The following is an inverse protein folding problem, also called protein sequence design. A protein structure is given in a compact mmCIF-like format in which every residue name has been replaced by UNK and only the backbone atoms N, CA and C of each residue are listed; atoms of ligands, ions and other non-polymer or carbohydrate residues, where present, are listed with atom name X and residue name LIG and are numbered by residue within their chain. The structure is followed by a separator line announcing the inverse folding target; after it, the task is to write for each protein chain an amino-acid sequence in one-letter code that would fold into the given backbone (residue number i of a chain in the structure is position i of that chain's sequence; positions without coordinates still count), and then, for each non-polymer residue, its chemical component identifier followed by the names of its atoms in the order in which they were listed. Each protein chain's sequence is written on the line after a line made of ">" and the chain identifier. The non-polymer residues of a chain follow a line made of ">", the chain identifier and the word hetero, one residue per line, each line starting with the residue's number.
data_IF_406782636145
#
_entry.id   IF_406782636145
#
_cell.length_a   1.000
_cell.length_b   1.000
_cell.length_c   1.000
_cell.angle_alpha   90.00
_cell.angle_beta   90.00
_cell.angle_gamma   90.00
#
_symmetry.space_group_name_H-M   'P 1'
#
loop_
_entity.id
_entity.type
_entity.pdbx_description
1 polymer ?
#
# COMPACT_ATOMS: atom_id res chain seq x y z
N UNK A 1 -0.23 17.10 -93.90
CA UNK A 1 -0.28 17.24 -92.75
C UNK A 1 0.00 15.97 -92.26
N UNK A 2 1.52 15.67 -91.37
CA UNK A 2 1.78 14.78 -90.97
C UNK A 2 0.77 13.93 -89.70
N UNK A 3 1.01 12.60 -89.57
CA UNK A 3 0.09 11.97 -88.32
C UNK A 3 0.40 12.45 -86.95
N UNK A 4 1.12 12.74 -87.12
CA UNK A 4 2.39 13.41 -85.84
C UNK A 4 1.63 14.68 -85.41
N UNK A 5 1.32 15.19 -85.80
CA UNK A 5 0.82 16.44 -85.86
C UNK A 5 -0.92 16.61 -85.08
N UNK A 6 -1.52 15.64 -85.40
CA UNK A 6 -2.88 15.27 -85.21
C UNK A 6 -2.88 14.75 -84.26
N UNK A 7 -1.70 13.23 -83.89
CA UNK A 7 -1.57 13.27 -82.57
C UNK A 7 -1.19 14.19 -81.50
N UNK A 8 -0.37 14.90 -81.95
CA UNK A 8 -0.03 16.09 -80.85
C UNK A 8 -1.58 16.45 -80.64
N UNK A 9 -1.96 17.26 -81.24
CA UNK A 9 -3.18 18.37 -81.03
C UNK A 9 -4.19 17.13 -80.33
N UNK A 10 -4.42 15.67 -80.35
CA UNK A 10 -5.10 15.31 -79.25
C UNK A 10 -4.82 15.12 -78.15
N UNK A 11 -3.39 14.96 -77.89
CA UNK A 11 -2.80 14.48 -76.32
C UNK A 11 -2.52 16.06 -75.71
N UNK A 12 -2.17 17.02 -76.55
CA UNK A 12 -2.90 18.32 -75.85
C UNK A 12 -4.59 18.60 -75.29
N UNK A 13 -4.93 18.35 -76.42
CA UNK A 13 -6.21 18.21 -75.95
C UNK A 13 -6.86 17.21 -75.08
N UNK A 14 -6.71 16.18 -74.87
CA UNK A 14 -6.50 14.92 -73.42
C UNK A 14 -5.96 15.87 -72.49
N UNK A 15 -4.93 16.35 -72.47
CA UNK A 15 -3.72 16.62 -71.02
C UNK A 15 -5.14 17.59 -70.54
N UNK A 16 -5.62 18.66 -71.51
CA UNK A 16 -6.43 19.57 -70.91
C UNK A 16 -7.68 19.49 -70.25
N UNK A 17 -8.26 18.29 -71.13
CA UNK A 17 -9.42 17.38 -70.45
C UNK A 17 -8.79 16.93 -69.28
N UNK A 18 -7.95 16.34 -68.81
CA UNK A 18 -7.82 15.81 -67.42
C UNK A 18 -7.01 16.18 -66.93
N UNK A 19 -6.72 17.75 -66.82
CA UNK A 19 -6.78 18.72 -65.95
C UNK A 19 -7.61 19.46 -65.65
N UNK A 20 -8.76 20.07 -66.49
CA UNK A 20 -9.72 19.82 -65.83
C UNK A 20 -10.64 18.71 -65.06
N UNK A 21 -10.52 17.65 -65.26
CA UNK A 21 -11.11 16.53 -64.55
C UNK A 21 -10.27 16.67 -63.35
N UNK A 22 -9.46 16.84 -62.88
CA UNK A 22 -8.74 16.90 -61.49
C UNK A 22 -8.64 18.38 -61.20
N UNK A 23 -9.14 19.54 -61.68
CA UNK A 23 -9.58 20.37 -60.81
C UNK A 23 -11.12 20.10 -60.08
N UNK A 24 -12.28 19.30 -61.01
CA UNK A 24 -13.21 19.33 -60.82
C UNK A 24 -13.39 18.10 -59.14
N UNK A 25 -12.38 17.63 -59.51
CA UNK A 25 -11.71 16.67 -58.46
C UNK A 25 -11.39 17.23 -57.19
N UNK A 26 -10.92 18.20 -57.42
CA UNK A 26 -10.43 18.79 -55.85
C UNK A 26 -11.89 19.75 -55.64
N UNK A 27 -12.07 20.05 -56.24
CA UNK A 27 -13.69 20.99 -56.15
C UNK A 27 -14.50 19.98 -55.28
N UNK A 28 -14.98 19.18 -55.41
CA UNK A 28 -16.14 18.23 -55.36
C UNK A 28 -15.39 17.57 -53.71
N UNK A 29 -13.89 17.45 -53.65
CA UNK A 29 -13.57 17.03 -52.54
C UNK A 29 -13.36 17.58 -51.64
N UNK A 30 -12.84 19.21 -52.22
CA UNK A 30 -13.41 20.26 -50.75
C UNK A 30 -14.79 20.64 -50.76
N UNK A 31 -15.74 20.62 -51.24
CA UNK A 31 -17.26 20.41 -50.86
C UNK A 31 -17.25 19.40 -50.04
N UNK A 32 -17.30 18.12 -50.02
CA UNK A 32 -17.50 17.02 -49.68
C UNK A 32 -16.93 17.25 -47.88
N UNK A 33 -15.61 17.56 -47.99
CA UNK A 33 -14.88 17.99 -46.65
C UNK A 33 -15.48 19.40 -45.30
N UNK A 34 -16.20 20.47 -46.46
CA UNK A 34 -16.77 21.42 -45.82
C UNK A 34 -17.72 21.51 -45.42
N UNK A 35 -18.75 20.00 -46.57
CA UNK A 35 -20.44 19.39 -45.84
C UNK A 35 -20.52 18.70 -44.29
N UNK A 36 -19.23 18.04 -44.77
CA UNK A 36 -18.58 17.12 -43.47
C UNK A 36 -18.50 17.88 -42.00
N UNK A 37 -18.29 19.33 -42.31
CA UNK A 37 -17.76 20.16 -40.89
C UNK A 37 -19.16 20.74 -40.40
N UNK A 38 -19.87 20.99 -41.44
CA UNK A 38 -21.34 21.54 -41.19
C UNK A 38 -22.28 20.76 -40.40
N UNK A 39 -22.18 19.43 -41.06
CA UNK A 39 -23.28 18.36 -40.91
C UNK A 39 -22.30 17.68 -39.31
N UNK A 40 -21.38 18.28 -38.86
CA UNK A 40 -20.27 17.32 -37.91
C UNK A 40 -21.46 17.62 -36.60
N UNK A 41 -21.49 18.62 -35.81
CA UNK A 41 -22.58 18.87 -34.69
C UNK A 41 -23.10 18.12 -34.92
N UNK A 42 -24.41 17.73 -35.80
CA UNK A 42 -25.46 17.18 -35.75
C UNK A 42 -24.84 15.45 -35.84
N UNK A 43 -24.06 15.30 -36.33
CA UNK A 43 -23.58 13.92 -36.33
C UNK A 43 -23.19 13.12 -35.00
N UNK A 44 -22.42 14.27 -34.47
CA UNK A 44 -21.66 13.77 -32.70
C UNK A 44 -23.33 13.81 -32.09
N UNK A 45 -24.37 14.64 -32.17
CA UNK A 45 -25.17 14.77 -31.56
C UNK A 45 -26.16 13.60 -31.65
N UNK A 46 -26.17 13.04 -32.88
CA UNK A 46 -26.61 11.38 -33.11
C UNK A 46 -25.86 10.52 -32.52
N UNK A 47 -24.74 10.55 -32.44
CA UNK A 47 -23.82 9.17 -31.79
C UNK A 47 -23.85 9.49 -30.12
N UNK A 48 -23.94 10.87 -29.80
CA UNK A 48 -24.19 10.80 -28.27
C UNK A 48 -25.85 10.23 -27.91
N UNK A 49 -26.61 10.59 -28.34
CA UNK A 49 -28.24 9.36 -28.46
C UNK A 49 -28.08 7.97 -28.52
N UNK A 50 -27.36 7.58 -29.22
CA UNK A 50 -26.93 5.93 -29.70
C UNK A 50 -25.92 5.52 -29.09
N UNK A 51 -25.09 6.12 -28.33
CA UNK A 51 -23.91 5.73 -27.18
C UNK A 51 -22.80 5.50 -28.04
N UNK A 52 -22.66 5.86 -29.59
CA UNK A 52 -21.72 5.55 -30.54
C UNK A 52 -20.50 6.51 -30.36
N UNK A 53 -19.92 6.31 -29.09
CA UNK A 53 -18.57 7.04 -28.86
C UNK A 53 -17.63 7.17 -29.74
N UNK A 54 -17.20 5.55 -30.17
CA UNK A 54 -15.87 5.59 -30.68
C UNK A 54 -16.18 6.14 -32.21
N UNK A 55 -17.14 6.31 -32.80
CA UNK A 55 -17.60 7.03 -34.14
C UNK A 55 -17.45 8.63 -33.56
N UNK A 56 -17.78 9.18 -32.77
CA UNK A 56 -17.64 10.33 -32.27
C UNK A 56 -16.40 11.11 -32.41
N UNK A 57 -15.61 9.93 -31.49
CA UNK A 57 -14.07 10.32 -31.18
C UNK A 57 -13.46 10.66 -33.00
N UNK A 58 -13.82 9.44 -33.86
CA UNK A 58 -12.90 9.36 -34.97
C UNK A 58 -13.73 10.64 -36.03
N UNK A 59 -15.13 10.96 -35.90
CA UNK A 59 -15.47 12.19 -36.38
C UNK A 59 -15.06 13.58 -35.81
N UNK A 60 -14.74 13.58 -35.16
CA UNK A 60 -14.24 14.73 -34.13
C UNK A 60 -12.86 14.80 -34.52
N UNK A 61 -12.00 13.49 -34.18
CA UNK A 61 -10.78 13.54 -34.55
C UNK A 61 -9.78 14.06 -36.22
N UNK A 62 -11.14 13.40 -37.12
CA UNK A 62 -11.11 13.54 -38.86
C UNK A 62 -10.84 14.93 -39.12
N UNK A 63 -12.31 16.01 -38.22
CA UNK A 63 -12.19 17.10 -38.44
C UNK A 63 -11.23 18.38 -37.71
N UNK A 64 -10.73 17.96 -36.31
CA UNK A 64 -9.46 18.44 -36.40
C UNK A 64 -8.77 19.15 -37.01
N UNK A 65 -7.69 19.02 -38.18
CA UNK A 65 -6.71 19.39 -38.95
C UNK A 65 -7.53 21.10 -39.28
N UNK A 66 -8.79 20.69 -40.19
CA UNK A 66 -9.85 21.73 -40.39
C UNK A 66 -10.22 22.97 -39.31
N UNK A 67 -10.43 22.60 -38.06
CA UNK A 67 -10.73 23.72 -37.00
C UNK A 67 -9.66 24.11 -36.82
N UNK A 68 -8.62 23.78 -36.80
CA UNK A 68 -7.08 24.01 -36.59
C UNK A 68 -6.68 25.53 -37.57
N UNK A 69 -7.02 25.16 -39.04
CA UNK A 69 -6.82 25.90 -39.97
C UNK A 69 -7.85 27.27 -40.22
N UNK A 70 -9.12 26.51 -39.66
CA UNK A 70 -10.09 27.26 -40.38
C UNK A 70 -11.09 27.67 -39.01
N UNK A 71 -11.07 26.99 -38.08
CA UNK A 71 -11.99 26.83 -37.31
C UNK A 71 -12.60 28.75 -36.52
N UNK A 72 -11.58 29.11 -36.23
CA UNK A 72 -11.45 30.41 -36.10
C UNK A 72 -12.04 31.59 -36.49
N UNK A 73 -12.71 31.28 -37.74
CA UNK A 73 -13.22 32.06 -38.60
C UNK A 73 -14.25 31.53 -39.48
N UNK A 74 -14.35 30.80 -40.42
CA UNK A 74 -15.87 30.26 -41.43
C UNK A 74 -16.30 29.53 -40.49
N UNK A 75 -15.72 28.53 -39.74
CA UNK A 75 -16.12 27.43 -38.97
C UNK A 75 -16.37 27.23 -37.62
N UNK A 76 -16.33 28.70 -36.80
CA UNK A 76 -16.80 29.36 -35.54
C UNK A 76 -17.64 28.32 -34.95
N UNK A 77 -18.83 28.57 -35.23
CA UNK A 77 -20.09 28.24 -34.24
C UNK A 77 -20.06 26.52 -35.05
N UNK A 78 -19.56 26.24 -36.15
CA UNK A 78 -19.64 24.72 -35.70
C UNK A 78 -18.46 24.04 -35.35
N UNK A 79 -17.19 24.56 -34.61
CA UNK A 79 -16.49 24.31 -34.11
C UNK A 79 -16.39 24.32 -32.92
N UNK A 80 -17.50 25.74 -32.62
CA UNK A 80 -18.03 25.43 -30.68
C UNK A 80 -19.22 24.42 -30.75
N UNK A 81 -19.66 24.27 -31.48
CA UNK A 81 -21.06 23.19 -31.16
C UNK A 81 -20.44 21.36 -31.55
N UNK A 82 -19.44 21.62 -31.85
CA UNK A 82 -19.09 20.31 -31.75
C UNK A 82 -17.99 20.30 -30.45
N UNK A 83 -17.56 21.28 -29.69
CA UNK A 83 -16.54 21.12 -28.84
C UNK A 83 -17.54 21.03 -27.57
N UNK A 84 -18.55 21.20 -27.85
CA UNK A 84 -20.10 21.42 -26.36
C UNK A 84 -20.25 20.03 -26.69
N UNK A 85 -20.73 19.67 -27.81
CA UNK A 85 -20.70 18.30 -28.17
C UNK A 85 -19.91 16.96 -27.31
N UNK A 86 -18.47 17.11 -27.81
CA UNK A 86 -17.58 16.69 -27.32
C UNK A 86 -17.68 16.55 -25.86
N UNK A 87 -17.49 17.50 -25.01
CA UNK A 87 -17.70 17.98 -23.65
C UNK A 87 -18.84 17.42 -23.06
N UNK A 88 -19.88 17.11 -23.67
CA UNK A 88 -21.09 16.27 -23.30
C UNK A 88 -20.58 14.11 -23.49
N UNK A 89 -19.90 14.33 -24.20
CA UNK A 89 -19.31 12.92 -24.62
C UNK A 89 -18.22 12.55 -23.62
N UNK A 90 -16.92 13.48 -23.27
CA UNK A 90 -16.14 13.36 -22.14
C UNK A 90 -16.93 12.84 -20.96
N UNK A 91 -17.88 13.50 -20.67
CA UNK A 91 -18.82 13.62 -19.41
C UNK A 91 -19.16 12.35 -19.52
N UNK A 92 -19.94 11.63 -20.45
CA UNK A 92 -20.64 10.64 -20.74
C UNK A 92 -19.58 8.95 -20.37
N UNK A 93 -18.18 9.52 -21.32
CA UNK A 93 -17.53 8.09 -20.92
C UNK A 93 -16.68 8.32 -19.92
N UNK A 94 -16.46 9.56 -19.17
CA UNK A 94 -16.56 9.66 -17.48
C UNK A 94 -17.47 8.89 -16.98
N UNK A 95 -18.38 9.03 -16.55
CA UNK A 95 -20.03 8.44 -16.42
C UNK A 95 -19.54 6.91 -16.77
N UNK A 96 -18.95 6.10 -17.78
CA UNK A 96 -18.92 4.63 -18.28
C UNK A 96 -17.76 3.84 -17.74
N UNK A 97 -16.48 4.61 -17.45
CA UNK A 97 -15.10 4.53 -16.89
C UNK A 97 -15.25 4.34 -15.50
N UNK A 98 -16.03 4.83 -15.04
CA UNK A 98 -16.56 5.14 -13.25
C UNK A 98 -17.85 4.05 -12.80
N UNK A 99 -18.55 3.51 -13.78
CA UNK A 99 -19.40 2.87 -13.23
C UNK A 99 -19.52 1.90 -13.12
N UNK A 100 -19.79 1.05 -12.27
CA UNK A 100 -19.79 -0.71 -11.83
C UNK A 100 -20.28 -1.66 -12.49
N UNK A 101 -21.41 -0.59 -12.68
CA UNK A 101 -21.94 -1.91 -13.82
C UNK A 101 -21.43 -2.44 -15.42
N UNK A 102 -20.54 -1.29 -15.90
CA UNK A 102 -20.31 -1.87 -17.25
C UNK A 102 -19.00 -2.31 -16.85
N UNK A 103 -18.74 -2.93 -18.01
CA UNK A 103 -18.02 -4.57 -18.12
C UNK A 103 -16.40 -3.77 -18.32
N UNK A 104 -15.54 -4.36 -18.09
CA UNK A 104 -13.81 -4.03 -17.83
C UNK A 104 -13.65 -3.87 -19.44
N UNK A 105 -14.24 -3.90 -20.20
CA UNK A 105 -13.74 -4.15 -22.03
C UNK A 105 -14.46 -2.47 -22.10
N UNK A 106 -15.46 -2.10 -21.79
CA UNK A 106 -16.18 -1.24 -21.99
C UNK A 106 -15.91 -0.05 -21.20
N UNK A 107 -15.40 -0.16 -19.86
CA UNK A 107 -14.26 0.85 -19.26
C UNK A 107 -13.01 0.90 -20.27
N UNK A 108 -12.34 -0.14 -20.58
CA UNK A 108 -11.17 0.13 -21.02
C UNK A 108 -11.28 0.74 -22.69
N UNK A 109 -12.52 0.71 -23.44
CA UNK A 109 -12.75 1.61 -24.55
C UNK A 109 -13.11 2.60 -24.12
N UNK A 110 -13.71 3.30 -23.28
CA UNK A 110 -14.11 4.80 -22.63
C UNK A 110 -12.40 5.51 -22.53
N UNK A 111 -11.87 5.10 -21.82
CA UNK A 111 -9.95 5.22 -21.75
C UNK A 111 -9.89 5.26 -22.73
N UNK A 112 -9.56 4.94 -23.58
CA UNK A 112 -8.76 4.65 -24.89
C UNK A 112 -9.47 5.76 -25.64
N UNK A 113 -10.62 5.98 -25.97
CA UNK A 113 -11.16 6.91 -26.35
C UNK A 113 -11.06 8.64 -25.91
N UNK A 114 -10.64 8.62 -24.36
CA UNK A 114 -10.90 9.86 -23.99
C UNK A 114 -9.40 10.30 -24.18
N UNK A 115 -8.30 9.02 -24.09
CA UNK A 115 -7.03 9.38 -24.52
C UNK A 115 -6.93 10.32 -26.14
N UNK A 116 -7.95 9.48 -27.27
CA UNK A 116 -7.72 10.17 -28.26
C UNK A 116 -8.13 11.29 -28.35
N UNK A 117 -9.41 11.86 -27.15
CA UNK A 117 -9.81 13.25 -27.74
C UNK A 117 -8.99 14.33 -27.15
N UNK A 118 -7.77 13.71 -26.54
CA UNK A 118 -6.61 14.89 -25.95
C UNK A 118 -7.10 14.97 -24.47
N UNK A 119 -8.47 14.56 -23.89
CA UNK A 119 -8.39 14.79 -22.36
C UNK A 119 -7.09 14.87 -21.48
N UNK A 120 -7.09 16.10 -21.25
CA UNK A 120 -6.03 15.87 -19.63
C UNK A 120 -6.17 15.13 -19.42
N UNK A 121 -5.31 13.42 -19.45
CA UNK A 121 -5.15 12.93 -18.67
C UNK A 121 -4.38 12.84 -17.68
N UNK A 122 -3.88 13.47 -16.98
CA UNK A 122 -3.07 14.20 -15.71
C UNK A 122 -4.30 14.19 -14.93
N UNK A 123 -5.96 15.19 -15.15
CA UNK A 123 -6.72 15.51 -14.62
C UNK A 123 -7.62 14.13 -13.87
N UNK A 124 -7.69 12.90 -15.01
CA UNK A 124 -8.49 12.11 -14.84
C UNK A 124 -7.62 10.97 -13.63
N UNK A 125 -6.20 10.84 -13.84
CA UNK A 125 -5.27 10.18 -13.45
C UNK A 125 -5.35 10.38 -12.02
N UNK A 126 -4.97 11.61 -11.79
CA UNK A 126 -5.14 12.16 -10.44
C UNK A 126 -6.40 12.05 -9.33
N UNK A 127 -7.39 12.37 -10.03
CA UNK A 127 -8.85 11.94 -9.68
C UNK A 127 -8.96 10.01 -9.41
N UNK A 128 -8.46 9.77 -10.66
CA UNK A 128 -8.64 8.00 -9.64
C UNK A 128 -7.71 7.93 -9.00
N UNK A 129 -6.31 8.28 -8.85
CA UNK A 129 -5.35 8.28 -7.36
C UNK A 129 -5.88 8.52 -6.84
N UNK A 130 -6.77 9.97 -6.39
CA UNK A 130 -7.37 10.40 -4.98
C UNK A 130 -8.44 9.50 -4.63
N UNK A 131 -9.35 8.78 -5.66
CA UNK A 131 -10.26 7.26 -4.92
C UNK A 131 -9.66 6.31 -4.77
N UNK A 132 -8.17 6.37 -5.51
CA UNK A 132 -7.77 4.83 -4.77
C UNK A 132 -7.36 4.91 -3.36
N UNK A 133 -7.20 6.75 -3.28
CA UNK A 133 -6.22 7.13 -2.07
C UNK A 133 -7.08 6.93 -0.80
N UNK A 134 -8.24 7.80 -1.46
CA UNK A 134 -9.43 6.82 -0.47
C UNK A 134 -10.15 5.69 0.01
N UNK A 135 -9.48 5.12 -0.81
CA UNK A 135 -10.77 3.44 -0.67
C UNK A 135 -9.16 3.08 0.14
N UNK A 136 -7.97 3.50 0.13
CA UNK A 136 -6.73 2.90 0.56
C UNK A 136 -7.05 3.16 2.81
N UNK A 137 -7.71 4.35 2.78
CA UNK A 137 -8.14 5.35 4.12
C UNK A 137 -9.15 4.18 4.61
N UNK A 138 -9.92 3.87 3.88
CA UNK A 138 -11.19 2.97 4.32
C UNK A 138 -11.08 1.51 4.43
N UNK A 139 -10.06 0.97 3.83
CA UNK A 139 -9.26 -0.43 4.26
C UNK A 139 -8.62 -0.28 5.58
N UNK A 140 -7.93 1.00 5.71
CA UNK A 140 -7.17 0.74 7.10
C UNK A 140 -8.14 0.86 8.31
N UNK A 141 -9.33 1.67 8.42
CA UNK A 141 -10.26 1.36 9.43
C UNK A 141 -11.08 0.09 9.82
N UNK A 142 -11.13 -0.78 8.69
CA UNK A 142 -11.45 -1.95 8.74
C UNK A 142 -10.85 -2.61 9.05
N UNK A 143 -9.29 -2.51 8.74
CA UNK A 143 -8.22 -3.67 9.49
C UNK A 143 -8.47 -3.31 11.35
N UNK A 144 -8.02 -1.88 11.47
CA UNK A 144 -8.23 -1.45 13.07
C UNK A 144 -9.21 -2.41 13.50
N UNK A 145 -10.07 -2.26 13.41
CA UNK A 145 -11.63 -3.09 13.71
C UNK A 145 -11.66 -4.42 13.75
N UNK A 146 -10.79 -5.28 13.11
CA UNK A 146 -10.51 -6.84 13.28
C UNK A 146 -9.41 -7.04 13.65
N UNK A 147 -8.31 -5.87 14.22
CA UNK A 147 -7.45 -6.25 15.40
C UNK A 147 -8.01 -5.53 16.39
N UNK A 148 -8.69 -5.13 17.10
CA UNK A 148 -9.55 -4.58 17.65
C UNK A 148 -10.80 -5.46 18.33
N UNK A 149 -11.12 -6.83 17.45
CA UNK A 149 -11.96 -7.46 17.68
C UNK A 149 -11.74 -8.87 18.21
N UNK A 150 -10.16 -8.89 18.05
CA UNK A 150 -9.33 -10.31 18.64
C UNK A 150 -9.25 -9.82 19.89
N UNK A 151 -9.42 -9.03 20.67
CA UNK A 151 -8.49 -8.48 21.55
C UNK A 151 -9.70 -8.77 22.83
N UNK A 152 -10.68 -8.64 22.63
CA UNK A 152 -11.94 -8.85 23.38
C UNK A 152 -12.60 -10.51 23.59
N UNK A 153 -12.21 -11.20 22.55
CA UNK A 153 -12.44 -13.09 22.38
C UNK A 153 -11.88 -13.60 23.63
N UNK A 154 -11.36 -13.56 24.50
CA UNK A 154 -10.23 -14.28 25.66
C UNK A 154 -11.45 -14.98 26.50
N UNK A 155 -12.85 -15.65 25.64
CA UNK A 155 -13.21 -17.31 26.13
C UNK A 155 -12.76 -18.25 25.36
N UNK A 156 -11.81 -19.29 26.40
CA UNK A 156 -11.42 -20.63 26.12
C UNK A 156 -12.02 -21.86 25.36
N UNK A 157 -13.61 -21.39 25.64
CA UNK A 157 -14.68 -22.74 25.58
C UNK A 157 -14.82 -22.99 24.07
N UNK A 158 -14.45 -21.91 22.81
CA UNK A 158 -14.85 -21.85 21.72
C UNK A 158 -13.90 -22.62 20.53
N UNK A 159 -13.15 -23.54 21.31
CA UNK A 159 -12.32 -24.33 20.13
C UNK A 159 -12.71 -25.76 19.45
N UNK A 160 -13.88 -25.44 18.69
CA UNK A 160 -14.79 -26.66 18.02
C UNK A 160 -14.56 -26.67 16.48
N UNK A 161 -13.94 -27.45 15.92
CA UNK A 161 -14.16 -27.83 14.45
C UNK A 161 -13.26 -26.32 13.32
N UNK A 162 -12.29 -26.16 12.90
CA UNK A 162 -12.14 -25.19 11.77
C UNK A 162 -11.99 -25.80 10.60
N UNK A 163 -12.89 -26.55 10.05
CA UNK A 163 -13.16 -26.91 8.86
C UNK A 163 -14.46 -26.67 8.18
N UNK A 164 -14.84 -25.40 8.25
CA UNK A 164 -15.58 -24.87 6.66
C UNK A 164 -15.63 -23.42 6.38
N UNK A 165 -16.13 -23.11 4.98
CA UNK A 165 -15.53 -22.32 4.11
C UNK A 165 -16.07 -20.87 5.04
N UNK A 166 -14.97 -19.87 5.58
CA UNK A 166 -15.46 -18.80 6.75
C UNK A 166 -15.98 -17.52 5.31
N UNK A 167 -17.00 -17.25 5.27
CA UNK A 167 -17.32 -16.15 3.90
C UNK A 167 -16.43 -15.20 4.68
N UNK A 168 -15.89 -14.30 3.26
CA UNK A 168 -14.45 -13.50 3.34
C UNK A 168 -15.25 -12.67 4.11
N UNK A 169 -14.45 -11.87 5.10
CA UNK A 169 -14.46 -10.90 5.89
C UNK A 169 -14.70 -9.76 5.17
N UNK A 170 -15.38 -8.20 5.69
CA UNK A 170 -15.81 -7.40 5.02
C UNK A 170 -14.30 -7.03 4.69
N UNK A 171 -13.64 -6.85 5.61
CA UNK A 171 -12.07 -6.44 4.98
C UNK A 171 -11.35 -7.13 3.57
N UNK A 172 -11.46 -8.92 4.00
CA UNK A 172 -10.80 -9.52 2.23
C UNK A 172 -11.92 -9.16 1.32
N UNK A 173 -13.36 -8.94 1.14
CA UNK A 173 -13.87 -8.32 -0.22
C UNK A 173 -13.29 -6.85 -0.42
N UNK A 174 -13.40 -6.13 0.35
CA UNK A 174 -12.88 -4.81 0.22
C UNK A 174 -11.28 -4.80 -0.33
N UNK A 175 -10.10 -5.19 0.01
CA UNK A 175 -8.82 -5.41 -0.67
C UNK A 175 -9.18 -6.23 -1.70
N UNK A 176 -9.84 -7.33 -1.92
CA UNK A 176 -10.09 -7.53 -3.06
C UNK A 176 -10.42 -6.67 -4.33
N UNK A 177 -11.71 -5.86 -4.13
CA UNK A 177 -12.29 -4.72 -5.15
C UNK A 177 -11.22 -3.54 -4.90
N UNK A 178 -10.29 -3.53 -3.70
CA UNK A 178 -9.21 -2.26 -4.21
C UNK A 178 -8.20 -2.44 -5.16
N UNK A 179 -7.82 -4.40 -5.11
CA UNK A 179 -6.80 -4.58 -6.10
C UNK A 179 -7.29 -5.10 -7.78
N UNK A 180 -8.77 -4.99 -7.75
CA UNK A 180 -9.16 -5.03 -8.90
C UNK A 180 -9.23 -3.68 -9.71
N UNK A 181 -9.61 -2.20 -8.75
CA UNK A 181 -9.46 -1.53 -9.05
C UNK A 181 -7.81 -0.80 -9.71
N UNK A 182 -6.94 -1.40 -9.12
CA UNK A 182 -5.97 -1.00 -9.35
C UNK A 182 -5.09 -1.94 -10.75
N UNK A 183 -5.96 -2.81 -10.48
CA UNK A 183 -5.79 -3.33 -12.00
C UNK A 183 -6.23 -2.85 -13.12
N UNK A 184 -7.74 -2.19 -12.96
CA UNK A 184 -8.20 -1.48 -13.83
C UNK A 184 -7.51 -0.27 -14.28
N UNK A 185 -6.99 0.39 -13.26
CA UNK A 185 -6.45 1.73 -13.44
C UNK A 185 -4.73 1.45 -13.99
N UNK A 186 -4.08 -0.14 -13.64
CA UNK A 186 -2.58 -0.27 -14.92
C UNK A 186 -3.49 -0.75 -16.05
N UNK A 187 -4.82 -0.84 -16.50
CA UNK A 187 -4.89 -0.85 -18.06
C UNK A 187 -5.28 0.27 -18.63
N UNK A 188 -5.65 1.07 -17.83
CA UNK A 188 -5.93 2.79 -18.12
C UNK A 188 -5.00 3.31 -18.75
N UNK A 189 -3.95 3.29 -17.47
CA UNK A 189 -2.51 4.26 -17.74
C UNK A 189 -1.31 3.36 -17.53
N UNK A 190 -1.10 2.72 -17.99
CA UNK A 190 0.11 1.78 -18.61
C UNK A 190 1.94 2.25 -17.80
N UNK A 191 1.73 3.88 -18.01
CA UNK A 191 3.03 4.28 -17.54
C UNK A 191 2.59 5.01 -15.82
N UNK A 192 2.06 4.36 -15.31
CA UNK A 192 1.20 4.91 -13.78
C UNK A 192 1.83 3.69 -12.94
N UNK A 193 3.31 3.11 -13.35
CA UNK A 193 3.80 2.07 -12.32
C UNK A 193 4.43 2.51 -11.08
N UNK A 194 4.75 3.84 -10.85
CA UNK A 194 5.64 3.96 -9.82
C UNK A 194 4.76 4.61 -9.12
N UNK A 195 3.43 5.31 -9.64
CA UNK A 195 2.45 5.63 -8.39
C UNK A 195 1.89 4.80 -7.78
N UNK A 196 1.72 3.54 -8.55
CA UNK A 196 0.64 2.77 -7.92
C UNK A 196 1.40 1.62 -7.07
N UNK A 197 3.01 1.75 -7.70
CA UNK A 197 4.29 1.15 -6.41
C UNK A 197 3.90 1.74 -5.26
N UNK A 198 4.42 2.90 -5.46
CA UNK A 198 3.75 4.12 -4.22
C UNK A 198 2.62 3.85 -2.80
N UNK A 199 1.73 3.37 -3.86
CA UNK A 199 0.20 3.54 -2.97
C UNK A 199 0.48 1.94 -2.57
N UNK A 200 0.87 1.08 -3.56
CA UNK A 200 0.61 -0.12 -2.48
C UNK A 200 1.74 -0.47 -1.58
N UNK A 201 3.13 0.09 -1.84
CA UNK A 201 3.66 -0.04 -0.97
C UNK A 201 2.87 0.93 0.81
N UNK A 202 2.57 2.04 0.40
CA UNK A 202 1.77 3.22 1.37
C UNK A 202 0.58 1.32 2.00
N UNK A 203 0.22 1.26 1.44
CA UNK A 203 -1.04 -0.01 2.31
C UNK A 203 0.08 -0.90 3.18
N UNK A 204 0.96 -1.89 2.55
CA UNK A 204 1.83 -2.30 3.54
C UNK A 204 2.72 -1.43 4.42
N UNK A 205 2.91 -0.41 4.90
CA UNK A 205 3.23 0.67 5.60
C UNK A 205 2.66 0.53 6.68
N UNK A 206 1.26 1.31 6.30
CA UNK A 206 0.48 1.64 7.32
C UNK A 206 -0.06 0.13 8.04
N UNK A 207 -0.41 -0.80 7.71
CA UNK A 207 -0.58 -2.26 7.73
C UNK A 207 -0.05 -2.59 9.23
N UNK A 208 1.83 -2.29 8.62
CA UNK A 208 2.55 -2.79 9.94
C UNK A 208 2.55 -1.52 10.59
N UNK A 209 2.63 -0.52 10.64
CA UNK A 209 2.54 0.60 11.22
C UNK A 209 1.41 0.67 12.34
N UNK A 210 0.02 0.25 12.01
CA UNK A 210 -1.17 -0.43 12.79
C UNK A 210 -0.76 -1.36 13.61
N UNK A 211 0.03 -2.26 13.29
CA UNK A 211 0.75 -3.53 13.94
C UNK A 211 1.50 -3.45 15.09
N UNK A 212 2.04 -2.59 14.81
CA UNK A 212 3.36 -2.46 15.74
C UNK A 212 2.37 -1.40 16.88
N UNK A 213 1.48 -0.54 16.60
CA UNK A 213 0.75 -0.14 17.74
C UNK A 213 -0.03 -0.90 18.32
N UNK A 214 -0.31 -2.05 17.92
CA UNK A 214 -1.10 -2.69 18.47
C UNK A 214 -0.12 -3.77 19.44
N UNK A 215 1.19 -4.23 18.59
CA UNK A 215 1.91 -4.62 19.55
C UNK A 215 2.31 -4.08 20.79
N UNK A 216 2.23 -2.91 20.85
CA UNK A 216 2.97 -2.17 22.14
C UNK A 216 1.56 -2.43 22.99
N UNK A 217 0.55 -3.10 23.14
CA UNK A 217 -0.53 -3.39 23.89
C UNK A 217 0.39 -5.03 24.20
N UNK A 218 -0.07 -5.90 25.13
CA UNK A 218 0.34 -6.99 25.83
C UNK A 218 -0.58 -8.28 24.81
N UNK A 219 -0.11 -8.51 24.01
CA UNK A 219 -0.55 -9.69 22.89
C UNK A 219 0.14 -10.93 22.76
N UNK A 220 -0.46 -11.63 22.73
CA UNK A 220 0.33 -13.46 22.37
C UNK A 220 0.57 -13.50 21.42
N UNK A 221 1.32 -14.51 20.80
CA UNK A 221 1.84 -15.04 19.55
C UNK A 221 0.64 -15.15 18.97
N UNK A 222 -0.46 -16.46 19.38
CA UNK A 222 -1.37 -16.04 18.01
C UNK A 222 -2.18 -14.88 17.59
N UNK A 223 -2.76 -13.99 18.38
CA UNK A 223 -2.74 -12.84 17.77
C UNK A 223 -2.16 -11.97 16.75
N UNK A 224 -0.60 -11.94 17.21
CA UNK A 224 -0.06 -11.35 15.85
C UNK A 224 0.14 -12.18 14.72
N UNK A 225 0.13 -13.61 14.78
CA UNK A 225 0.47 -14.67 13.52
C UNK A 225 -0.81 -14.35 12.66
N UNK A 226 -2.30 -13.66 13.51
CA UNK A 226 -3.68 -13.78 12.83
C UNK A 226 -3.29 -12.70 12.21
N UNK A 227 -3.03 -11.50 13.07
CA UNK A 227 -2.68 -10.42 11.92
C UNK A 227 -1.95 -10.05 11.25
N UNK A 228 -0.45 -10.72 11.02
CA UNK A 228 0.27 -11.26 9.98
C UNK A 228 -0.28 -11.52 8.52
N UNK A 229 -0.85 -12.87 9.11
CA UNK A 229 -1.82 -13.59 8.30
C UNK A 229 -2.37 -12.90 7.41
N UNK A 230 -3.33 -12.00 8.16
CA UNK A 230 -4.06 -11.08 6.99
C UNK A 230 -3.44 -10.27 6.31
N UNK A 231 -2.05 -9.65 7.04
CA UNK A 231 -1.37 -8.30 5.78
C UNK A 231 -0.88 -9.62 5.06
N UNK A 232 0.03 -10.73 5.00
CA UNK A 232 0.69 -11.52 4.36
C UNK A 232 -0.47 -11.77 3.07
N UNK A 233 -1.78 -12.19 2.99
CA UNK A 233 -2.79 -12.71 1.99
C UNK A 233 -3.29 -11.02 1.47
N UNK A 234 -3.08 -10.12 2.00
CA UNK A 234 -3.40 -8.77 1.29
C UNK A 234 -2.01 -8.05 0.80
N UNK A 235 -0.79 -8.56 0.80
CA UNK A 235 0.31 -8.72 0.11
C UNK A 235 0.25 -9.45 -0.98
N UNK A 236 0.13 -10.68 -1.06
CA UNK A 236 0.03 -11.27 -1.75
C UNK A 236 -1.06 -10.97 -3.01
N UNK A 237 -2.34 -10.87 -2.55
CA UNK A 237 -3.49 -10.11 -3.24
C UNK A 237 -2.93 -9.22 -4.34
N UNK A 238 -2.65 -8.11 -3.89
CA UNK A 238 -1.32 -7.26 -4.21
C UNK A 238 -0.38 -7.60 -5.27
N UNK A 239 0.20 -7.99 -4.87
CA UNK A 239 2.02 -8.72 -5.56
C UNK A 239 0.84 -9.18 -6.54
N UNK A 240 -0.14 -10.21 -6.83
CA UNK A 240 -0.32 -10.38 -8.21
C UNK A 240 -1.02 -9.62 -9.33
N UNK A 241 -1.34 -8.41 -8.79
CA UNK A 241 -1.50 -7.16 -9.33
C UNK A 241 -0.70 -6.18 -10.10
N UNK A 242 0.44 -6.46 -8.95
CA UNK A 242 1.68 -5.45 -9.10
C UNK A 242 3.10 -6.09 -8.64
N UNK A 243 3.11 -6.73 -9.61
CA UNK A 243 4.57 -7.86 -9.22
C UNK A 243 5.70 -6.66 -8.98
N UNK A 244 5.69 -5.98 -10.07
CA UNK A 244 7.03 -4.82 -10.06
C UNK A 244 7.15 -4.09 -8.51
N UNK A 245 6.13 -4.29 -7.85
CA UNK A 245 6.21 -3.22 -6.44
C UNK A 245 6.84 -4.32 -5.63
N UNK A 246 7.51 -5.55 -5.98
CA UNK A 246 8.06 -6.51 -5.00
C UNK A 246 7.46 -6.63 -3.31
N UNK A 247 6.40 -6.58 -3.42
CA UNK A 247 5.47 -6.16 -2.13
C UNK A 247 5.85 -7.96 -1.41
N UNK A 248 6.20 -8.54 -1.51
CA UNK A 248 6.63 -9.80 -0.72
C UNK A 248 8.11 -9.35 0.25
N UNK A 249 8.82 -8.56 -0.19
CA UNK A 249 10.36 -8.64 -0.24
C UNK A 249 10.17 -7.03 0.53
N UNK A 250 9.94 -6.26 -0.01
CA UNK A 250 9.18 -4.62 1.08
C UNK A 250 8.71 -5.17 2.40
N UNK A 251 7.35 -6.09 2.50
CA UNK A 251 6.74 -6.49 3.87
C UNK A 251 7.62 -7.01 4.47
N UNK A 252 9.20 -7.78 4.02
CA UNK A 252 9.84 -8.84 4.77
C UNK A 252 10.50 -7.74 5.75
N UNK A 253 10.73 -6.43 5.47
CA UNK A 253 11.68 -5.45 6.47
C UNK A 253 10.57 -5.07 7.27
N UNK A 254 9.72 -4.58 6.97
CA UNK A 254 8.35 -4.31 8.07
C UNK A 254 8.04 -5.45 8.58
N UNK A 255 7.72 -6.69 8.69
CA UNK A 255 7.49 -7.95 9.58
C UNK A 255 8.98 -8.26 10.56
N UNK A 256 10.14 -7.64 9.55
CA UNK A 256 11.31 -7.81 10.75
C UNK A 256 11.27 -6.88 11.61
N UNK A 257 10.62 -5.61 11.72
CA UNK A 257 10.78 -4.73 12.57
C UNK A 257 9.34 -5.28 13.41
N UNK A 258 8.72 -5.64 13.17
CA UNK A 258 7.15 -5.94 13.86
C UNK A 258 7.53 -6.77 14.63
N UNK A 259 8.11 -7.86 14.23
CA UNK A 259 8.68 -9.26 15.09
C UNK A 259 9.57 -9.03 16.32
N UNK A 260 10.52 -8.15 15.91
CA UNK A 260 11.62 -7.57 17.06
C UNK A 260 10.94 -7.10 17.97
N UNK A 261 9.73 -6.08 17.37
CA UNK A 261 9.23 -5.56 18.72
C UNK A 261 8.49 -6.15 19.85
N UNK A 262 8.05 -7.34 19.07
CA UNK A 262 6.82 -8.33 19.78
C UNK A 262 7.62 -9.06 20.38
N UNK A 263 9.14 -9.76 20.05
CA UNK A 263 10.23 -10.66 21.20
C UNK A 263 10.62 -9.49 21.95
N UNK A 264 11.14 -8.23 21.80
CA UNK A 264 11.56 -7.06 22.89
C UNK A 264 9.99 -6.79 23.98
N UNK A 265 8.98 -6.81 23.63
CA UNK A 265 7.94 -6.29 24.48
C UNK A 265 7.92 -7.63 25.45
N UNK A 266 7.84 -8.85 24.99
CA UNK A 266 7.32 -10.06 25.65
C UNK A 266 8.39 -9.92 26.98
N UNK A 267 9.83 -9.68 25.83
CA UNK A 267 10.34 -9.75 27.79
C UNK A 267 10.41 -8.92 28.78
N UNK A 268 10.21 -7.31 27.99
CA UNK A 268 10.33 -5.97 28.88
C UNK A 268 8.73 -6.45 29.18
N UNK A 269 7.44 -7.14 29.28
CA UNK A 269 6.23 -7.42 30.26
C UNK A 269 6.96 -8.47 31.28
N UNK A 270 7.66 -9.49 30.67
CA UNK A 270 8.11 -10.50 31.68
C UNK A 270 8.87 -10.08 32.81
N UNK A 271 9.90 -9.13 32.73
CA UNK A 271 10.61 -8.66 33.60
C UNK A 271 9.99 -7.71 34.96
N UNK A 272 8.74 -6.60 34.17
CA UNK A 272 7.48 -5.83 35.12
C UNK A 272 7.04 -6.57 35.56
N UNK A 273 6.42 -7.89 35.13
CA UNK A 273 5.35 -9.02 36.05
C UNK A 273 6.75 -9.68 37.42
N UNK A 274 8.03 -9.58 36.73
CA UNK A 274 8.34 -10.04 38.14
C UNK A 274 8.82 -9.11 39.04
N UNK A 275 9.25 -7.84 38.69
CA UNK A 275 9.25 -6.55 39.98
C UNK A 275 8.09 -6.38 39.93
N UNK A 276 7.07 -6.71 39.39
CA UNK A 276 5.26 -5.70 40.38
C UNK A 276 5.26 -7.24 41.45
N UNK A 277 5.75 -8.47 41.07
CA UNK A 277 5.65 -9.71 42.14
C UNK A 277 6.33 -9.40 43.05
N UNK A 278 7.69 -8.66 43.54
CA UNK A 278 8.64 -8.97 43.88
C UNK A 278 7.99 -7.62 44.88
N UNK A 279 7.63 -6.29 44.37
CA UNK A 279 7.50 -5.04 44.97
C UNK A 279 5.94 -5.45 45.67
N UNK A 280 4.79 -6.24 45.16
CA UNK A 280 3.93 -6.66 45.84
C UNK A 280 4.60 -7.15 47.28
N UNK A 281 5.26 -7.81 47.28
CA UNK A 281 5.49 -8.84 48.82
C UNK A 281 6.16 -7.63 49.39
N UNK A 282 7.18 -6.79 49.09
CA UNK A 282 8.01 -5.89 49.93
C UNK A 282 6.84 -4.69 50.63
N UNK A 283 5.96 -4.33 50.01
CA UNK A 283 4.60 -3.42 50.50
C UNK A 283 4.59 -4.31 51.75
N UNK A 284 3.84 -5.64 51.25
CA UNK A 284 3.42 -6.29 52.78
C UNK A 284 4.14 -6.33 54.02
N UNK A 285 5.46 -6.39 53.51
CA UNK A 285 6.60 -6.37 54.59
C UNK A 285 6.65 -4.91 55.96
N UNK A 286 6.02 -3.72 55.30
CA UNK A 286 6.01 -2.37 56.22
C UNK A 286 5.11 -2.28 56.66
N UNK A 287 3.46 -3.29 57.00
CA UNK A 287 2.55 -3.96 57.25
C UNK A 287 2.51 -4.42 58.51
N UNK A 288 3.48 -5.04 58.51
CA UNK A 288 3.53 -5.43 60.16
C UNK A 288 3.39 -6.96 60.56
N UNK A 289 4.14 -7.99 59.51
CA UNK A 289 4.20 -9.13 60.03
C UNK A 289 5.73 -10.00 59.01
N UNK A 290 6.29 -10.48 60.14
CA UNK A 290 7.86 -10.65 60.39
C UNK A 290 8.36 -11.83 59.88
N UNK A 291 9.49 -11.94 59.34
CA UNK A 291 10.36 -12.84 58.72
C UNK A 291 9.94 -13.41 57.53
N UNK A 292 8.75 -14.03 57.62
CA UNK A 292 8.29 -14.93 56.34
C UNK A 292 7.68 -14.09 55.12
N UNK A 293 7.62 -13.01 55.14
CA UNK A 293 7.37 -12.23 54.12
C UNK A 293 8.57 -12.15 52.70
N UNK A 294 9.98 -12.05 52.83
CA UNK A 294 10.28 -11.97 52.22
C UNK A 294 11.02 -13.46 51.47
N UNK A 295 10.68 -14.18 52.39
CA UNK A 295 10.99 -16.11 51.86
C UNK A 295 9.40 -16.19 50.62
N UNK A 296 8.71 -15.82 51.02
CA UNK A 296 7.45 -16.06 50.63
C UNK A 296 7.39 -14.64 48.80
N UNK A 297 8.11 -13.85 49.43
CA UNK A 297 8.21 -12.88 48.24
C UNK A 297 9.36 -13.16 47.01
N UNK A 298 10.28 -13.89 47.27
CA UNK A 298 11.22 -14.52 46.81
C UNK A 298 10.97 -16.33 45.74
N UNK A 299 10.08 -16.33 46.81
CA UNK A 299 9.46 -18.09 46.05
C UNK A 299 8.31 -17.35 44.82
N UNK A 300 7.77 -16.24 45.33
CA UNK A 300 7.04 -15.99 44.51
C UNK A 300 7.30 -15.17 43.12
N UNK A 301 8.42 -14.91 43.04
CA UNK A 301 9.37 -14.26 41.94
C UNK A 301 9.95 -15.19 41.32
N UNK A 302 10.20 -16.31 41.97
CA UNK A 302 10.78 -17.18 41.15
C UNK A 302 10.12 -18.03 40.49
N UNK A 303 8.30 -18.25 41.42
CA UNK A 303 7.34 -19.10 40.22
C UNK A 303 7.16 -18.01 39.48
N UNK A 304 7.14 -16.61 39.48
CA UNK A 304 6.91 -16.12 38.24
C UNK A 304 7.62 -15.80 37.14
N UNK A 305 9.10 -15.87 37.36
CA UNK A 305 10.22 -16.02 36.51
C UNK A 305 9.86 -17.69 35.55
N UNK A 306 9.85 -18.72 36.22
CA UNK A 306 9.26 -19.84 36.02
C UNK A 306 8.52 -19.66 34.92
N UNK A 307 7.20 -19.24 35.59
CA UNK A 307 6.18 -19.61 34.36
C UNK A 307 5.64 -18.59 33.35
N UNK A 308 6.37 -17.39 33.88
CA UNK A 308 6.95 -16.35 32.53
C UNK A 308 7.91 -16.35 31.64
N UNK A 309 8.77 -17.08 31.96
CA UNK A 309 9.81 -17.79 30.86
C UNK A 309 9.07 -18.52 29.76
N UNK A 310 8.44 -20.10 30.59
CA UNK A 310 7.81 -20.92 30.40
C UNK A 310 6.67 -20.35 28.95
N UNK A 311 6.29 -19.48 29.34
CA UNK A 311 4.80 -18.91 28.84
C UNK A 311 5.41 -17.79 27.43
N UNK A 312 6.48 -17.45 27.74
CA UNK A 312 7.04 -16.78 26.55
C UNK A 312 8.09 -17.53 25.46
N UNK A 313 8.23 -19.02 26.50
CA UNK A 313 8.93 -19.79 25.12
C UNK A 313 7.92 -20.49 24.35
N UNK A 314 6.92 -20.75 24.90
CA UNK A 314 5.40 -21.22 24.00
C UNK A 314 4.73 -20.14 23.43
N UNK A 315 4.99 -18.88 23.52
CA UNK A 315 4.89 -18.00 22.86
C UNK A 315 5.59 -17.91 21.31
N UNK A 316 7.00 -17.94 21.63
CA UNK A 316 7.90 -17.54 20.45
C UNK A 316 8.30 -19.27 20.00
N UNK A 317 7.97 -20.52 20.09
CA UNK A 317 7.60 -21.99 19.62
C UNK A 317 6.24 -21.27 18.86
N UNK A 318 5.47 -21.11 18.91
CA UNK A 318 4.29 -20.90 18.36
C UNK A 318 4.25 -20.45 17.29
N UNK A 319 4.83 -19.04 17.58
CA UNK A 319 5.82 -18.12 16.49
C UNK A 319 6.73 -18.82 15.11
N UNK A 320 7.78 -19.59 15.54
CA UNK A 320 8.48 -20.35 15.00
C UNK A 320 8.16 -21.59 14.46
N UNK A 321 7.18 -22.57 14.82
CA UNK A 321 6.31 -23.46 14.24
C UNK A 321 5.40 -22.94 12.60
N UNK A 322 5.15 -21.76 12.87
CA UNK A 322 4.19 -21.54 12.01
C UNK A 322 4.76 -21.29 10.80
N UNK A 323 4.12 -20.84 9.68
CA UNK A 323 4.45 -21.50 8.22
C UNK A 323 4.23 -20.54 7.13
N UNK A 324 3.34 -19.27 7.61
CA UNK A 324 3.65 -18.33 6.79
C UNK A 324 4.82 -17.33 5.91
N UNK A 325 4.75 -17.52 5.07
CA UNK A 325 6.44 -17.34 4.35
C UNK A 325 7.07 -16.44 4.15
N UNK A 326 6.17 -15.13 4.97
CA UNK A 326 7.20 -14.53 5.84
C UNK A 326 7.70 -14.71 7.27
N UNK A 327 7.53 -15.81 8.23
CA UNK A 327 8.20 -16.32 8.64
C UNK A 327 9.07 -17.16 9.01
N UNK A 328 9.16 -18.10 7.64
CA UNK A 328 10.08 -19.39 7.69
C UNK A 328 11.43 -18.01 6.77
N UNK A 329 10.89 -16.89 6.40
CA UNK A 329 12.21 -16.23 6.18
C UNK A 329 12.87 -15.62 7.36
N UNK A 330 12.18 -14.90 8.41
CA UNK A 330 12.71 -14.75 9.62
C UNK A 330 13.17 -15.53 10.74
N UNK A 331 12.76 -17.27 10.94
CA UNK A 331 13.03 -17.98 11.56
C UNK A 331 14.33 -17.69 12.09
N UNK A 332 15.78 -17.73 11.67
CA UNK A 332 16.82 -17.89 12.38
C UNK A 332 17.12 -16.73 12.76
N UNK A 333 16.56 -15.35 12.13
CA UNK A 333 16.65 -14.01 12.76
C UNK A 333 15.70 -13.90 14.54
N UNK A 334 14.94 -14.45 14.09
CA UNK A 334 13.55 -14.78 15.72
C UNK A 334 14.75 -15.65 16.88
N UNK A 335 15.09 -16.57 16.40
CA UNK A 335 16.38 -17.84 17.21
C UNK A 335 17.33 -16.54 17.96
N UNK A 336 17.71 -15.88 17.23
CA UNK A 336 18.73 -14.58 17.68
C UNK A 336 18.25 -13.40 18.33
N UNK A 337 17.05 -12.99 17.89
CA UNK A 337 16.32 -12.25 19.09
C UNK A 337 15.64 -12.67 20.17
N UNK A 338 15.44 -14.14 20.16
CA UNK A 338 15.12 -14.43 21.63
C UNK A 338 16.29 -14.95 22.37
N UNK A 339 17.27 -15.32 21.61
CA UNK A 339 18.83 -15.90 22.62
C UNK A 339 19.17 -14.39 22.87
N UNK A 340 19.38 -13.16 22.37
CA UNK A 340 19.49 -12.25 22.91
C UNK A 340 18.84 -11.48 23.76
N UNK A 341 17.51 -11.53 23.61
CA UNK A 341 16.43 -11.66 24.41
C UNK A 341 16.43 -11.88 25.98
N UNK A 342 16.69 -13.39 26.10
CA UNK A 342 17.07 -13.80 27.29
C UNK A 342 18.44 -13.36 27.60
N UNK A 343 19.30 -13.00 27.43
CA UNK A 343 20.87 -12.70 28.23
C UNK A 343 20.46 -11.10 28.43
N UNK A 344 19.54 -10.20 27.74
CA UNK A 344 19.32 -8.83 28.17
C UNK A 344 18.51 -8.97 29.37
N UNK A 345 17.96 -10.09 29.48
CA UNK A 345 16.67 -10.19 30.27
C UNK A 345 16.89 -10.70 32.12
N UNK A 346 18.38 -11.71 31.74
CA UNK A 346 18.52 -12.27 33.09
C UNK A 346 19.89 -11.49 33.55
N UNK A 347 20.06 -10.57 33.03
CA UNK A 347 21.39 -8.95 32.76
C UNK A 347 20.05 -8.08 34.04
N UNK A 348 19.55 -7.74 33.10
CA UNK A 348 18.62 -6.56 34.20
C UNK A 348 18.19 -7.36 35.29
N UNK A 349 17.44 -8.44 34.92
CA UNK A 349 17.23 -9.35 36.29
C UNK A 349 17.97 -9.20 37.33
N UNK A 350 19.62 -9.44 37.33
CA UNK A 350 20.13 -9.41 37.94
C UNK A 350 20.65 -7.75 38.83
N UNK A 351 20.31 -7.26 37.79
CA UNK A 351 20.27 -5.73 38.26
C UNK A 351 19.57 -4.92 38.55
N UNK A 352 17.87 -5.54 38.87
CA UNK A 352 16.62 -5.56 40.09
C UNK A 352 17.26 -6.16 41.34
N UNK A 353 17.49 -7.58 41.37
CA UNK A 353 17.99 -8.29 42.54
C UNK A 353 19.27 -7.59 43.36
N UNK A 354 20.08 -6.86 42.33
CA UNK A 354 21.46 -6.02 42.95
C UNK A 354 21.02 -4.74 43.78
N UNK A 355 20.25 -4.13 43.35
CA UNK A 355 19.16 -3.21 43.45
C UNK A 355 18.23 -3.22 44.87
N UNK A 356 17.42 -4.38 44.72
CA UNK A 356 16.66 -5.16 46.00
C UNK A 356 17.63 -5.36 47.45
N UNK A 357 18.64 -5.62 46.67
CA UNK A 357 19.98 -6.13 47.83
C UNK A 357 20.85 -5.38 48.59
N UNK A 358 20.24 -3.72 48.28
CA UNK A 358 20.52 -2.98 49.13
C UNK A 358 22.35 -2.88 48.60
N UNK A 359 22.73 -3.24 47.77
CA UNK A 359 24.45 -2.70 47.05
C UNK A 359 24.22 -1.81 46.66
N UNK A 360 23.85 -0.58 46.98
CA UNK A 360 24.65 0.51 46.13
C UNK A 360 25.25 1.89 47.73
N UNK A 361 27.29 0.65 47.47
CA UNK A 361 27.81 1.12 47.89
C UNK A 361 29.16 0.89 47.77
N UNK A 362 29.42 1.95 46.09
CA UNK A 362 30.47 2.49 45.84
C UNK A 362 29.98 4.14 45.26
N UNK A 363 29.89 5.10 46.03
CA UNK A 363 30.29 6.00 45.85
C UNK A 363 31.59 6.12 45.26
N UNK A 364 32.36 7.07 44.37
CA UNK A 364 33.79 7.80 44.29
C UNK A 364 33.64 8.76 45.24
N UNK A 365 34.79 8.66 46.32
CA UNK A 365 35.35 9.80 46.68
C UNK A 365 36.55 9.09 47.70
N UNK A 366 37.41 9.66 46.29
CA UNK A 366 39.11 10.18 47.33
C UNK A 366 39.39 10.05 48.50
N UNK A 367 41.06 9.94 48.97
CA UNK A 367 41.38 10.80 49.85
C UNK A 367 41.33 10.55 51.86
N UNK A 368 42.33 10.41 52.21
CA UNK A 368 43.90 10.50 52.18
C UNK A 368 44.26 9.85 53.63
N UNK A 369 46.13 9.79 53.30
CA UNK A 369 47.12 9.42 54.17
C UNK A 369 46.81 8.99 55.56
N UNK A 370 47.97 8.13 56.03
CA UNK A 370 49.41 7.82 56.18
C UNK A 370 49.59 6.86 56.77
N UNK A 371 51.02 6.14 56.93
CA UNK A 371 51.85 6.52 57.84
C UNK A 371 53.50 5.47 56.77
N UNK A 372 54.56 5.82 56.48
CA UNK A 372 55.48 4.43 57.28
C UNK A 372 56.11 3.58 56.12
N UNK A 373 57.79 3.84 55.46
CA UNK A 373 58.74 3.49 56.33
C UNK A 373 59.84 3.37 54.82
N UNK A 374 61.05 4.14 55.29
CA UNK A 374 62.38 3.93 54.60
C UNK A 374 62.41 3.92 53.26
N UNK A 375 63.58 4.47 52.55
CA UNK A 375 64.29 5.30 53.03
C UNK A 375 65.41 5.43 51.48
N UNK A 376 66.32 6.07 51.66
CA UNK A 376 67.83 5.81 51.20
C UNK A 376 67.75 6.52 49.34
N UNK A 377 68.40 7.86 49.24
CA UNK A 377 69.67 7.96 48.40
C UNK A 377 69.51 8.27 47.06
N UNK A 378 69.77 9.07 45.97
CA UNK A 378 71.18 9.98 46.01
C UNK A 378 70.56 11.12 44.90
N UNK A 379 71.08 11.95 44.94
CA UNK A 379 71.62 13.59 43.89
C UNK A 379 71.54 13.18 42.57
N UNK A 380 71.89 13.98 41.58
CA UNK A 380 71.88 15.00 41.32
C UNK A 380 71.57 15.70 39.98
N UNK A 381 71.10 17.26 39.74
CA UNK A 381 71.23 17.51 38.58
C UNK A 381 70.46 19.17 38.15
#
# INVERSE_FOLDING_TARGET
>A
MSVQSRSDGVNTSLFEKREHIEKLHRTRNLLRKVQFIYDLPARLGKCIKSEAYADAVRYYTGAMPIFKAYGDSSFQDCKRASEEAVTIIIKNLQGKLFSDSESIQARAEAAVLLKQLNFPVDSLQAKLLEKLEQSLEELQLKMEEVANASADSNDPSKQGNISEAVPPTAHETSVREFAEAVRAYRVIFPDSDEQLTKLAQALVTKHFESTEQYIKNRICAADLLHVLGIIWKDVLLMDDVLPEAALPDYSLEAARVAVKQYVANAFSHLLHDISDALMRAHNKQKEGVEEDSLQVALEASKKAVLQGSMDALLDFRQLLDDSLGLLVKLRDLIVDWVQEGFQNFFGALDDLFLLLSGRNSSAPHDNSLTDGTQGEKVFAG
#
